data_IF_118602732823
#
_entry.id   IF_118602732823
#
_cell.length_a   1.000
_cell.length_b   1.000
_cell.length_c   1.000
_cell.angle_alpha   90.00
_cell.angle_beta   90.00
_cell.angle_gamma   90.00
#
_symmetry.space_group_name_H-M   'P 1'
#
loop_
_entity.id
_entity.type
_entity.pdbx_description
1 polymer ?
#
# COMPACT_ATOMS: atom_id res chain seq x y z
N UNK A 1 -21.53 5.60 -3.08
CA UNK A 1 -22.32 5.44 -4.52
C UNK A 1 -21.37 5.18 -5.37
N UNK A 2 -21.23 4.07 -6.45
CA UNK A 2 -20.74 3.38 -7.16
C UNK A 2 -20.15 4.54 -8.30
N UNK A 3 -18.68 4.53 -8.59
CA UNK A 3 -18.41 5.45 -9.50
C UNK A 3 -18.93 5.24 -10.66
N UNK A 4 -19.21 6.51 -11.52
CA UNK A 4 -19.76 6.08 -12.84
C UNK A 4 -18.59 5.27 -13.95
N UNK A 5 -18.43 5.24 -15.04
CA UNK A 5 -17.61 4.63 -15.84
C UNK A 5 -16.87 5.76 -16.71
N UNK A 6 -17.76 7.04 -16.81
CA UNK A 6 -16.83 8.41 -17.12
C UNK A 6 -15.87 8.96 -15.78
N UNK A 7 -16.78 8.77 -14.87
CA UNK A 7 -15.30 9.32 -14.01
C UNK A 7 -14.24 8.42 -13.86
N UNK A 8 -14.00 7.02 -13.96
CA UNK A 8 -13.03 6.61 -13.86
C UNK A 8 -12.00 6.71 -14.77
N UNK A 9 -12.86 6.67 -15.94
CA UNK A 9 -11.62 7.06 -17.53
C UNK A 9 -11.16 8.75 -17.02
N UNK A 10 -12.04 9.52 -16.53
CA UNK A 10 -11.50 10.97 -16.47
C UNK A 10 -10.47 10.96 -15.52
N UNK A 11 -10.66 10.38 -14.27
CA UNK A 11 -9.88 9.63 -12.96
C UNK A 11 -8.82 9.31 -13.51
N UNK A 12 -8.49 8.13 -13.86
CA UNK A 12 -7.68 7.33 -15.11
C UNK A 12 -6.66 8.62 -16.03
N UNK A 13 -7.31 9.16 -16.29
CA UNK A 13 -6.60 10.16 -17.26
C UNK A 13 -5.83 11.54 -16.54
N UNK A 14 -6.70 11.82 -15.32
CA UNK A 14 -5.93 12.89 -14.72
C UNK A 14 -4.52 12.28 -14.15
N UNK A 15 -4.76 11.30 -13.27
CA UNK A 15 -4.11 9.92 -12.81
C UNK A 15 -2.82 10.40 -13.32
N UNK A 16 -2.32 9.93 -14.89
CA UNK A 16 -1.42 10.05 -15.55
C UNK A 16 -1.27 11.08 -15.80
N UNK A 17 -1.32 12.38 -15.96
CA UNK A 17 -1.29 14.04 -16.47
C UNK A 17 -0.70 14.20 -14.93
N UNK A 18 -1.27 13.82 -13.70
CA UNK A 18 -0.28 14.34 -12.74
C UNK A 18 0.31 13.81 -12.25
N UNK A 19 0.69 12.45 -12.65
CA UNK A 19 1.49 11.41 -12.19
C UNK A 19 2.91 12.47 -11.32
N UNK A 20 3.47 13.21 -11.63
CA UNK A 20 4.48 13.79 -11.41
C UNK A 20 4.35 14.81 -10.38
N UNK A 21 3.22 15.40 -10.42
CA UNK A 21 2.17 16.17 -9.31
C UNK A 21 1.54 15.71 -8.56
N UNK A 22 1.50 14.89 -8.02
CA UNK A 22 0.49 14.17 -7.03
C UNK A 22 -0.53 14.52 -5.53
N UNK A 23 0.64 15.40 -4.91
CA UNK A 23 0.12 16.28 -4.47
C UNK A 23 -0.95 17.71 -4.91
N UNK A 24 0.10 18.32 -5.55
CA UNK A 24 -1.31 19.66 -6.60
C UNK A 24 -2.08 18.34 -7.02
N UNK A 25 -1.85 17.84 -7.92
CA UNK A 25 -2.98 16.79 -8.20
C UNK A 25 -4.49 16.41 -7.54
N UNK A 26 -4.09 16.24 -6.36
CA UNK A 26 -5.22 15.75 -5.42
C UNK A 26 -5.62 16.90 -4.50
N UNK A 27 -4.89 17.89 -4.66
CA UNK A 27 -5.56 19.66 -4.06
C UNK A 27 -6.29 19.90 -5.02
N UNK A 28 -6.06 19.73 -6.16
CA UNK A 28 -7.39 20.38 -7.38
C UNK A 28 -8.78 19.20 -6.98
N UNK A 29 -8.26 17.69 -7.26
CA UNK A 29 -9.31 17.15 -6.66
C UNK A 29 -10.21 17.22 -5.71
N UNK A 30 -9.57 17.40 -4.70
CA UNK A 30 -10.13 17.87 -3.22
C UNK A 30 -11.33 19.11 -3.53
N UNK A 31 -10.20 20.13 -4.06
CA UNK A 31 -11.18 21.27 -3.82
C UNK A 31 -12.62 20.85 -5.04
N UNK A 32 -12.18 20.76 -6.35
CA UNK A 32 -13.33 20.31 -7.44
C UNK A 32 -14.34 19.10 -7.19
N UNK A 33 -14.07 18.43 -6.21
CA UNK A 33 -14.76 16.97 -6.09
C UNK A 33 -14.85 15.89 -7.08
N UNK A 34 -13.90 15.96 -8.06
CA UNK A 34 -14.06 14.88 -8.95
C UNK A 34 -13.30 15.00 -10.34
N UNK A 35 -12.24 14.22 -10.81
CA UNK A 35 -11.68 13.94 -11.95
C UNK A 35 -12.25 14.83 -12.91
N UNK A 36 -14.41 14.72 -13.35
CA UNK A 36 -14.82 15.15 -14.48
C UNK A 36 -14.37 16.97 -14.19
N UNK A 37 -14.73 17.73 -12.99
CA UNK A 37 -14.69 18.51 -13.17
C UNK A 37 -13.70 19.19 -12.93
N UNK A 38 -12.30 18.42 -12.93
CA UNK A 38 -10.89 18.69 -13.06
C UNK A 38 -10.81 18.75 -14.92
N UNK A 39 -11.21 18.16 -15.38
CA UNK A 39 -11.26 18.07 -16.70
C UNK A 39 -12.31 19.40 -17.24
N UNK A 40 -13.47 19.78 -16.86
CA UNK A 40 -14.38 20.85 -17.08
C UNK A 40 -13.26 22.00 -17.04
N UNK A 41 -12.75 22.20 -15.73
CA UNK A 41 -11.98 23.45 -15.52
C UNK A 41 -10.47 23.51 -15.96
N UNK A 42 -9.76 22.54 -16.95
CA UNK A 42 -8.76 22.48 -17.67
C UNK A 42 -7.95 23.78 -17.92
N UNK A 43 -8.98 24.54 -18.44
CA UNK A 43 -8.48 26.24 -18.81
C UNK A 43 -8.31 27.43 -17.33
N UNK A 44 -8.80 26.60 -16.23
CA UNK A 44 -8.81 27.83 -15.30
C UNK A 44 -8.55 27.09 -13.73
N UNK A 45 -7.45 26.31 -14.41
CA UNK A 45 -6.86 25.71 -13.05
C UNK A 45 -6.03 26.45 -11.85
N UNK A 46 -5.66 27.66 -12.46
CA UNK A 46 -5.42 28.32 -11.48
C UNK A 46 -6.28 29.28 -10.53
N UNK A 47 -7.59 29.85 -11.10
CA UNK A 47 -8.91 29.68 -10.21
C UNK A 47 -8.94 29.25 -8.96
N UNK A 48 -8.82 27.75 -9.26
CA UNK A 48 -8.95 26.92 -8.01
C UNK A 48 -7.15 26.40 -7.05
N UNK A 49 -6.05 26.39 -8.12
CA UNK A 49 -5.09 26.79 -7.55
C UNK A 49 -4.28 27.33 -7.98
N UNK A 50 -4.40 28.38 -7.25
CA UNK A 50 -3.69 30.06 -7.93
C UNK A 50 -1.78 29.39 -8.17
N UNK A 51 -1.50 28.50 -7.08
CA UNK A 51 0.13 28.05 -6.53
C UNK A 51 0.57 26.67 -7.85
N UNK A 52 -0.31 26.19 -8.83
CA UNK A 52 -0.42 25.24 -9.50
C UNK A 52 0.67 25.58 -10.23
N UNK A 53 2.07 24.55 -10.52
CA UNK A 53 2.88 24.40 -11.44
C UNK A 53 2.41 24.50 -12.49
N UNK A 54 3.23 25.33 -13.60
CA UNK A 54 2.84 25.77 -14.84
C UNK A 54 2.93 24.40 -15.77
N UNK A 55 3.80 23.07 -15.12
CA UNK A 55 3.80 22.52 -16.34
C UNK A 55 2.68 21.18 -16.13
N UNK A 56 1.42 21.17 -14.92
CA UNK A 56 0.94 20.95 -14.86
C UNK A 56 -0.55 21.61 -15.48
N UNK A 57 -0.90 22.86 -14.86
CA UNK A 57 -1.50 23.39 -16.02
C UNK A 57 -1.48 23.09 -17.32
N UNK A 58 -0.45 23.22 -17.91
CA UNK A 58 -0.15 22.84 -19.36
C UNK A 58 -0.55 21.67 -19.63
N UNK A 59 -0.09 20.50 -19.24
CA UNK A 59 -0.33 19.13 -19.01
C UNK A 59 -1.95 19.00 -18.97
N UNK A 60 -3.00 19.43 -18.12
CA UNK A 60 -3.95 19.18 -18.12
C UNK A 60 -4.79 19.85 -19.21
N UNK A 61 -4.21 21.05 -20.01
CA UNK A 61 -4.91 21.54 -20.81
C UNK A 61 -4.85 20.91 -22.11
N UNK A 62 -3.59 19.61 -22.10
CA UNK A 62 -3.47 18.48 -23.70
C UNK A 62 -4.03 17.55 -23.53
N UNK A 63 -5.61 17.00 -22.79
CA UNK A 63 -6.03 16.18 -22.30
C UNK A 63 -6.72 14.69 -22.97
N UNK A 64 -6.49 15.61 -24.71
CA UNK A 64 -7.14 14.50 -25.32
C UNK A 64 -6.82 13.07 -25.61
N UNK A 65 -5.23 13.13 -25.51
CA UNK A 65 -4.69 11.90 -25.68
C UNK A 65 -4.69 11.02 -24.46
N UNK A 66 -5.00 11.76 -23.16
CA UNK A 66 -4.82 11.21 -21.99
C UNK A 66 -6.11 10.32 -21.86
N UNK A 67 -7.43 10.81 -22.40
CA UNK A 67 -8.60 10.60 -22.07
C UNK A 67 -8.54 9.25 -22.78
N UNK A 68 -8.07 9.26 -24.52
CA UNK A 68 -7.98 8.35 -25.48
C UNK A 68 -7.19 6.69 -24.31
N UNK A 69 -6.24 6.82 -23.94
CA UNK A 69 -5.56 6.53 -23.18
C UNK A 69 -6.16 5.40 -21.58
N UNK A 70 -7.18 6.64 -21.56
CA UNK A 70 -7.57 6.25 -20.25
C UNK A 70 -8.74 5.29 -20.76
N UNK A 71 -9.46 5.55 -21.93
CA UNK A 71 -11.12 4.68 -22.20
C UNK A 71 -10.49 3.06 -22.80
N UNK A 72 -8.96 3.31 -23.02
CA UNK A 72 -8.50 1.74 -23.77
C UNK A 72 -7.88 1.30 -21.73
N UNK A 73 -7.20 1.52 -21.35
CA UNK A 73 -7.17 1.24 -19.99
C UNK A 73 -8.21 0.65 -19.10
N UNK A 74 -9.43 1.19 -19.05
CA UNK A 74 -10.80 1.40 -18.68
C UNK A 74 -11.48 0.07 -19.12
N UNK A 75 -11.54 -0.27 -20.67
CA UNK A 75 -11.32 -1.17 -21.20
C UNK A 75 -10.62 -2.60 -21.09
N UNK A 76 -9.33 -2.58 -20.77
CA UNK A 76 -8.82 -3.35 -20.27
C UNK A 76 -8.47 -3.80 -19.25
N UNK A 77 -8.96 -3.05 -18.09
CA UNK A 77 -9.31 -3.38 -16.59
C UNK A 77 -10.94 -4.47 -16.36
N UNK A 78 -12.27 -3.86 -17.30
CA UNK A 78 -13.48 -4.53 -17.68
C UNK A 78 -13.19 -5.97 -18.07
N UNK A 79 -12.38 -6.00 -19.27
CA UNK A 79 -11.94 -7.21 -20.04
C UNK A 79 -11.03 -8.41 -19.36
N UNK A 80 -10.39 -8.30 -17.74
CA UNK A 80 -9.23 -8.79 -17.49
C UNK A 80 -9.76 -8.71 -15.46
N UNK A 81 -10.93 -8.32 -14.95
CA UNK A 81 -11.56 -8.28 -13.71
C UNK A 81 -10.48 -7.65 -12.97
N UNK A 82 -10.28 -6.79 -13.42
CA UNK A 82 -9.46 -5.68 -13.05
C UNK A 82 -10.53 -4.48 -12.06
N UNK A 83 -10.73 -4.24 -10.80
CA UNK A 83 -11.29 -2.85 -10.67
C UNK A 83 -10.88 -1.83 -10.62
N UNK A 84 -11.25 -0.74 -10.56
CA UNK A 84 -10.19 0.45 -10.51
C UNK A 84 -11.16 1.08 -9.20
N UNK A 85 -10.11 1.28 -8.32
CA UNK A 85 -10.67 2.46 -7.09
C UNK A 85 -10.27 3.86 -7.08
N UNK A 86 -11.28 4.38 -7.50
CA UNK A 86 -10.78 6.03 -7.43
C UNK A 86 -10.39 6.59 -6.14
N UNK A 87 -9.92 7.79 -5.98
CA UNK A 87 -9.54 8.13 -4.53
C UNK A 87 -11.23 8.72 -3.76
N UNK A 88 -12.18 8.77 -4.49
CA UNK A 88 -13.57 9.20 -3.47
C UNK A 88 -14.28 8.22 -3.61
N UNK A 89 -13.71 6.70 -3.92
CA UNK A 89 -14.47 5.49 -3.56
C UNK A 89 -14.57 5.08 -1.71
N UNK A 90 -15.17 4.32 -1.51
CA UNK A 90 -15.28 3.71 -0.20
C UNK A 90 -14.77 2.52 0.12
N UNK A 91 -14.26 1.67 -1.12
CA UNK A 91 -13.20 0.81 -1.53
C UNK A 91 -11.98 0.65 -1.42
N UNK A 92 -11.49 2.32 -1.84
CA UNK A 92 -10.24 3.20 -1.76
C UNK A 92 -9.57 3.03 -0.36
N UNK A 93 -8.36 2.32 -0.17
CA UNK A 93 -7.66 2.11 1.26
C UNK A 93 -7.87 3.43 1.69
N UNK A 94 -8.45 3.55 2.98
CA UNK A 94 -8.63 4.94 3.24
C UNK A 94 -7.66 5.71 4.40
N UNK A 95 -6.85 3.95 4.92
CA UNK A 95 -5.18 4.79 5.69
C UNK A 95 -4.43 5.36 4.64
N UNK A 96 -4.24 5.14 2.78
CA UNK A 96 -3.45 5.90 2.16
C UNK A 96 -4.40 6.93 1.78
N UNK A 97 -5.12 7.31 1.35
CA UNK A 97 -6.35 8.35 0.94
C UNK A 97 -6.01 9.42 2.09
N UNK A 98 -5.62 9.68 3.25
CA UNK A 98 -4.96 10.24 4.51
C UNK A 98 -3.36 10.99 4.11
N UNK A 99 -3.13 9.83 3.06
CA UNK A 99 -1.60 10.62 2.58
C UNK A 99 -1.59 11.78 1.73
N UNK A 100 -0.66 12.57 1.69
CA UNK A 100 -0.35 13.59 1.03
C UNK A 100 -0.16 13.67 -0.29
N UNK A 101 0.60 12.61 -1.01
CA UNK A 101 0.55 11.81 -1.88
C UNK A 101 0.16 10.29 -2.47
N UNK A 102 -1.09 10.50 -1.78
CA UNK A 102 -2.10 9.37 -2.58
C UNK A 102 -2.16 9.14 -3.86
N UNK A 103 -2.54 7.94 -4.47
CA UNK A 103 -2.92 7.51 -5.90
C UNK A 103 -4.16 8.18 -6.51
N UNK A 104 -4.30 9.34 -7.34
CA UNK A 104 -5.90 9.16 -7.56
C UNK A 104 -6.59 8.11 -7.58
N UNK A 105 -5.68 7.22 -9.01
CA UNK A 105 -6.52 5.83 -8.97
C UNK A 105 -5.29 4.44 -8.60
N UNK A 106 -6.22 3.93 -8.19
CA UNK A 106 -5.76 2.17 -7.96
C UNK A 106 -6.24 1.38 -8.75
N UNK A 107 -5.42 0.36 -9.18
CA UNK A 107 -6.07 -1.02 -10.07
C UNK A 107 -5.96 -2.08 -9.01
N UNK A 108 -6.34 -2.51 -8.87
CA UNK A 108 -7.18 -4.05 -7.86
C UNK A 108 -7.43 -5.07 -8.25
N UNK A 109 -7.00 -6.16 -8.12
CA UNK A 109 -7.77 -7.69 -8.42
C UNK A 109 -7.28 -8.69 -7.44
N UNK A 110 -8.60 -8.26 -6.94
CA UNK A 110 -8.48 -9.61 -5.81
C UNK A 110 -9.48 -10.18 -5.14
N UNK A 111 -9.48 -10.34 -3.84
CA UNK A 111 -11.13 -10.63 -2.32
C UNK A 111 -10.56 -9.48 -1.23
N UNK A 112 -9.90 -9.43 -1.14
CA UNK A 112 -9.17 -8.32 0.48
C UNK A 112 -9.99 -7.48 0.43
N UNK A 113 -10.58 -7.02 1.56
CA UNK A 113 -11.02 -6.11 1.97
C UNK A 113 -9.95 -4.81 2.47
N UNK A 114 -9.81 -3.65 1.67
CA UNK A 114 -8.80 -3.06 1.85
C UNK A 114 -8.64 -2.24 2.86
N UNK A 115 -9.93 -2.17 3.34
CA UNK A 115 -10.24 -1.64 4.91
C UNK A 115 -10.27 -2.34 5.98
N UNK A 116 -9.30 -3.81 6.14
CA UNK A 116 -9.41 -3.96 7.09
C UNK A 116 -9.59 -3.43 8.77
N UNK A 117 -9.80 -3.68 9.89
CA UNK A 117 -9.34 -2.98 11.01
C UNK A 117 -8.02 -2.98 11.36
N UNK A 118 -7.45 -3.96 11.01
CA UNK A 118 -6.19 -4.06 11.56
C UNK A 118 -5.21 -4.74 10.18
N UNK A 119 -4.15 -3.41 9.82
CA UNK A 119 -3.32 -3.88 8.55
C UNK A 119 -1.92 -3.76 8.78
N UNK A 120 -1.01 -4.47 8.37
CA UNK A 120 0.23 -4.17 8.81
C UNK A 120 1.20 -4.32 7.85
N UNK A 121 2.02 -3.81 7.38
CA UNK A 121 3.25 -3.72 6.11
C UNK A 121 4.20 -5.21 6.60
N UNK A 122 4.84 -5.97 6.08
CA UNK A 122 6.14 -6.51 6.43
C UNK A 122 6.92 -6.43 5.56
N UNK A 123 8.45 -5.56 5.82
CA UNK A 123 8.99 -5.14 4.51
C UNK A 123 10.73 -5.20 4.96
N UNK A 124 11.76 -5.23 4.04
CA UNK A 124 12.92 -5.65 4.30
C UNK A 124 13.90 -5.93 2.83
N UNK A 125 14.82 -6.55 3.42
CA UNK A 125 15.73 -7.07 2.66
C UNK A 125 15.24 -7.57 1.56
N UNK A 126 15.45 -7.96 0.25
CA UNK A 126 15.76 -8.58 -1.46
C UNK A 126 16.46 -9.93 -0.75
N UNK A 127 17.72 -9.86 0.17
CA UNK A 127 18.35 -11.13 0.39
C UNK A 127 18.16 -11.54 2.04
N UNK A 128 16.85 -12.01 2.04
CA UNK A 128 16.20 -12.48 3.45
C UNK A 128 17.01 -14.09 4.09
N UNK A 129 17.03 -13.81 5.02
CA UNK A 129 17.88 -14.53 5.71
C UNK A 129 17.25 -16.28 6.12
N UNK A 130 17.73 -17.14 7.01
CA UNK A 130 16.95 -18.21 7.70
C UNK A 130 16.62 -17.64 8.73
N UNK A 131 17.27 -16.26 9.64
CA UNK A 131 16.77 -15.90 11.09
C UNK A 131 15.68 -14.76 10.58
N UNK A 132 15.39 -14.29 8.99
CA UNK A 132 14.84 -13.14 9.18
C UNK A 132 13.10 -14.07 8.22
N UNK A 133 13.35 -15.66 7.77
CA UNK A 133 12.52 -16.16 7.42
C UNK A 133 11.68 -16.82 8.94
N UNK A 134 12.76 -17.29 10.19
CA UNK A 134 12.22 -17.73 10.64
C UNK A 134 11.01 -16.48 11.70
N UNK A 135 11.82 -15.31 11.78
CA UNK A 135 11.19 -14.61 12.16
C UNK A 135 9.80 -13.65 11.85
N UNK A 136 10.09 -14.19 10.28
CA UNK A 136 8.23 -14.16 9.67
C UNK A 136 7.40 -15.16 9.99
N UNK A 137 7.73 -16.24 10.14
CA UNK A 137 7.13 -17.49 10.45
C UNK A 137 6.28 -17.11 11.85
N UNK A 138 7.24 -16.75 12.51
CA UNK A 138 6.63 -16.59 13.79
C UNK A 138 5.81 -15.83 14.49
N UNK A 139 6.23 -14.37 13.80
CA UNK A 139 5.27 -13.62 13.86
C UNK A 139 3.71 -14.02 13.18
N UNK A 140 3.69 -14.53 11.78
CA UNK A 140 2.39 -14.66 11.67
C UNK A 140 1.90 -15.94 12.30
N UNK A 141 2.52 -16.81 12.63
CA UNK A 141 1.96 -17.92 13.74
C UNK A 141 1.27 -17.61 14.92
N UNK A 142 1.92 -16.25 15.45
CA UNK A 142 1.61 -15.96 16.59
C UNK A 142 0.16 -14.88 16.42
N UNK A 143 0.38 -13.96 15.57
CA UNK A 143 -0.80 -13.26 15.05
C UNK A 143 -2.22 -13.84 14.78
N UNK A 144 -1.86 -15.18 13.82
CA UNK A 144 -2.67 -16.15 13.61
C UNK A 144 -3.78 -16.48 15.01
N UNK A 145 -2.80 -16.38 16.12
CA UNK A 145 -3.54 -16.63 17.56
C UNK A 145 -4.61 -15.43 18.17
N UNK A 146 -3.64 -14.07 18.31
CA UNK A 146 -3.60 -13.40 18.49
C UNK A 146 -4.77 -12.26 17.99
N UNK A 147 -4.72 -12.06 16.40
CA UNK A 147 -5.56 -10.72 15.88
C UNK A 147 -5.51 -11.70 14.60
N UNK A 148 -6.58 -12.87 14.11
CA UNK A 148 -6.78 -13.96 13.12
C UNK A 148 -7.19 -12.77 11.46
N UNK A 149 -7.95 -11.69 11.92
CA UNK A 149 -8.00 -10.88 11.23
C UNK A 149 -7.17 -9.37 10.17
N UNK A 150 -5.81 -9.37 10.70
CA UNK A 150 -4.83 -8.65 10.23
C UNK A 150 -4.73 -8.81 8.53
N UNK A 151 -4.91 -7.46 8.33
CA UNK A 151 -4.67 -7.33 6.52
C UNK A 151 -3.10 -7.72 6.54
N UNK A 152 -2.63 -8.12 5.65
CA UNK A 152 -0.84 -8.37 5.78
C UNK A 152 -0.36 -7.58 4.41
N UNK A 153 0.27 -6.34 3.97
CA UNK A 153 0.74 -5.80 3.04
C UNK A 153 2.07 -6.11 2.95
N UNK A 154 2.61 -5.97 1.25
CA UNK A 154 4.03 -6.09 1.38
C UNK A 154 3.80 -5.99 -0.22
N UNK A 155 5.21 -6.03 -0.57
CA UNK A 155 5.17 -5.07 -1.93
C UNK A 155 5.36 -6.61 -2.74
N UNK A 156 5.90 -7.79 -2.63
CA UNK A 156 5.83 -9.21 -3.65
C UNK A 156 7.17 -8.86 -4.18
N UNK A 157 8.42 -8.40 -3.80
CA UNK A 157 9.96 -8.18 -4.03
C UNK A 157 10.26 -9.66 -3.31
N UNK A 158 11.71 -10.16 -3.55
CA UNK A 158 11.73 -11.27 -3.12
C UNK A 158 12.58 -10.69 -1.83
N UNK A 159 13.21 -11.71 -1.11
CA UNK A 159 13.34 -11.86 0.30
C UNK A 159 12.27 -11.60 1.48
N UNK A 160 11.94 -10.97 2.10
CA UNK A 160 11.19 -10.57 3.18
C UNK A 160 9.89 -10.53 2.65
N UNK A 161 9.30 -9.76 1.48
CA UNK A 161 8.34 -9.86 0.78
C UNK A 161 7.53 -10.86 0.36
N UNK A 162 8.21 -11.81 -0.24
CA UNK A 162 7.59 -12.84 -0.80
C UNK A 162 7.07 -13.88 0.17
N UNK A 163 8.14 -14.35 1.37
CA UNK A 163 8.01 -15.05 2.52
C UNK A 163 6.88 -14.49 3.14
N UNK A 164 6.69 -12.98 3.92
CA UNK A 164 6.01 -12.34 4.16
C UNK A 164 4.02 -13.05 3.52
N UNK A 165 4.24 -13.04 1.88
CA UNK A 165 2.93 -13.37 1.55
C UNK A 165 2.93 -14.88 1.47
N UNK A 166 3.96 -15.39 1.51
CA UNK A 166 3.86 -16.77 1.51
C UNK A 166 2.99 -17.45 2.89
N UNK A 167 3.81 -17.19 3.91
CA UNK A 167 3.35 -17.40 5.08
C UNK A 167 1.70 -16.99 5.42
N UNK A 168 1.46 -15.49 4.95
CA UNK A 168 0.13 -15.50 5.32
C UNK A 168 -0.75 -16.39 4.76
N UNK A 169 -0.20 -16.79 3.22
CA UNK A 169 -0.94 -17.61 2.71
C UNK A 169 -1.46 -19.02 3.60
N UNK A 170 -0.43 -19.51 3.84
CA UNK A 170 -0.18 -21.06 4.73
C UNK A 170 -0.91 -20.69 5.86
N UNK A 171 -0.87 -19.12 6.43
CA UNK A 171 -1.69 -19.50 7.79
C UNK A 171 -3.02 -18.24 7.60
N UNK A 172 -3.78 -18.63 6.00
CA UNK A 172 -4.94 -18.05 6.14
C UNK A 172 -5.17 -16.51 6.09
N UNK A 173 -4.30 -16.37 6.50
CA UNK A 173 -4.56 -14.41 6.36
C UNK A 173 -4.44 -14.06 5.17
N UNK A 174 -5.32 -13.25 4.05
CA UNK A 174 -5.58 -12.33 3.42
C UNK A 174 -4.47 -10.99 3.10
N UNK A 175 -3.62 -11.58 2.29
CA UNK A 175 -2.44 -10.43 1.64
C UNK A 175 -2.53 -9.70 0.46
N UNK A 176 -2.00 -8.19 0.45
CA UNK A 176 -2.07 -7.73 -1.11
C UNK A 176 -0.56 -7.51 -1.18
N UNK A 177 -0.35 -8.18 -2.38
CA UNK A 177 1.02 -7.10 -3.41
C UNK A 177 0.88 -6.01 -3.55
N UNK A 178 1.45 -5.01 -3.27
CA UNK A 178 1.32 -3.86 -4.24
C UNK A 178 2.62 -3.75 -5.51
N UNK A 179 2.45 -3.57 -5.83
CA UNK A 179 3.24 -3.83 -7.67
C UNK A 179 4.12 -2.85 -7.70
N UNK A 180 4.98 -2.48 -8.66
CA UNK A 180 5.83 -1.57 -9.33
C UNK A 180 5.57 -1.36 -10.98
N UNK A 181 4.76 -2.12 -11.53
CA UNK A 181 4.08 -2.13 -12.60
C UNK A 181 2.85 -1.84 -12.87
N UNK A 182 2.17 -2.27 -14.25
CA UNK A 182 1.17 -2.81 -14.45
C UNK A 182 0.77 -3.63 -14.01
N UNK A 183 -0.62 -4.42 -14.13
CA UNK A 183 -1.10 -5.43 -13.89
C UNK A 183 -1.11 -6.38 -15.42
N UNK A 184 -0.97 -5.96 -15.78
CA UNK A 184 -0.90 -6.83 -17.41
C UNK A 184 0.39 -7.80 -17.24
N UNK A 185 1.24 -7.54 -16.76
CA UNK A 185 2.25 -8.95 -16.45
C UNK A 185 2.74 -8.91 -14.71
N UNK A 186 3.17 -10.26 -14.84
CA UNK A 186 4.35 -9.66 -13.37
C UNK A 186 5.66 -9.76 -13.19
N UNK A 187 6.07 -9.29 -12.19
CA UNK A 187 7.55 -9.14 -11.84
C UNK A 187 8.02 -9.20 -10.62
N UNK A 188 8.69 -10.02 -10.05
CA UNK A 188 9.52 -10.89 -10.59
C UNK A 188 8.77 -12.38 -10.82
N UNK A 189 8.71 -12.83 -12.42
CA UNK A 189 7.93 -14.10 -12.74
C UNK A 189 8.23 -15.21 -11.78
N UNK A 190 9.11 -15.07 -11.55
CA UNK A 190 8.95 -16.45 -10.14
C UNK A 190 8.07 -16.27 -9.04
N UNK A 191 7.33 -15.51 -8.61
CA UNK A 191 6.42 -15.19 -7.84
C UNK A 191 5.11 -15.53 -8.16
N UNK A 192 5.33 -16.10 -9.57
CA UNK A 192 3.64 -16.16 -10.12
C UNK A 192 2.78 -16.89 -9.50
N UNK A 193 3.05 -18.38 -9.25
CA UNK A 193 2.54 -19.30 -8.30
C UNK A 193 2.02 -18.32 -7.18
N UNK A 194 2.63 -17.97 -6.17
CA UNK A 194 1.99 -16.61 -4.52
C UNK A 194 1.13 -15.74 -5.15
N UNK A 195 1.23 -14.85 -6.19
CA UNK A 195 0.14 -13.84 -7.08
C UNK A 195 -0.69 -14.73 -7.30
N UNK A 196 -0.88 -15.91 -7.70
CA UNK A 196 -2.14 -16.03 -8.09
C UNK A 196 -3.15 -17.04 -6.96
N UNK A 197 -2.34 -17.43 -6.22
CA UNK A 197 -2.96 -17.69 -4.57
C UNK A 197 -3.45 -16.35 -4.40
N UNK A 198 -2.67 -15.14 -4.06
CA UNK A 198 -3.22 -14.04 -3.46
C UNK A 198 -4.42 -13.63 -3.98
N UNK A 199 -5.19 -14.24 -5.26
CA UNK A 199 -5.89 -13.59 -5.95
C UNK A 199 -6.79 -14.14 -5.43
N UNK A 200 -7.20 -15.06 -4.82
CA UNK A 200 -8.12 -15.66 -3.83
C UNK A 200 -7.96 -15.57 -2.51
N UNK A 201 -7.12 -15.16 -1.48
CA UNK A 201 -6.62 -14.59 -0.49
C UNK A 201 -5.83 -13.66 -0.18
N UNK A 202 -6.55 -12.82 -0.78
CA UNK A 202 -5.80 -11.45 -1.06
C UNK A 202 -6.44 -10.60 -1.92
N UNK A 203 -4.94 -9.77 -2.66
CA UNK A 203 -5.05 -9.40 -4.38
C UNK A 203 -3.44 -9.08 -4.40
N UNK A 204 -3.72 -8.20 -5.78
CA UNK A 204 -3.04 -7.50 -6.51
C UNK A 204 -3.39 -5.99 -6.43
N UNK A 205 -2.36 -4.89 -6.15
CA UNK A 205 -2.32 -3.65 -6.11
C UNK A 205 -1.63 -3.05 -6.65
N UNK A 206 -1.97 -1.94 -7.38
CA UNK A 206 -0.82 -1.04 -8.44
C UNK A 206 -1.22 0.32 -8.66
N UNK A 207 -0.61 1.42 -8.91
CA UNK A 207 -1.07 2.73 -9.08
C UNK A 207 -0.92 2.84 -10.86
N UNK A 208 0.14 2.17 -11.58
CA UNK A 208 0.24 1.65 -12.60
C UNK A 208 -0.56 1.35 -13.20
N UNK A 209 -0.42 1.62 -14.60
CA UNK A 209 -1.74 1.69 -16.04
C UNK A 209 -0.78 0.53 -16.81
N UNK A 210 -0.93 -0.96 -17.52
CA UNK A 210 -0.68 -1.40 -18.68
C UNK A 210 0.42 -0.76 -18.86
N UNK A 211 1.15 -1.96 -19.45
CA UNK A 211 2.52 -1.50 -20.28
C UNK A 211 3.65 -0.83 -19.26
N UNK A 212 3.62 -0.78 -18.22
CA UNK A 212 3.99 0.46 -17.02
C UNK A 212 5.16 -0.88 -17.30
N UNK A 213 6.38 -0.81 -16.98
CA UNK A 213 7.14 -1.74 -16.99
C UNK A 213 8.05 -1.78 -15.26
N UNK A 214 8.57 -2.37 -14.68
CA UNK A 214 9.16 -2.58 -13.43
C UNK A 214 10.77 -1.59 -13.58
N UNK A 215 10.95 -0.63 -13.26
CA UNK A 215 11.86 -0.15 -13.23
C UNK A 215 11.97 0.38 -11.06
N UNK A 216 13.52 1.02 -11.44
CA UNK A 216 14.17 1.18 -9.98
C UNK A 216 13.34 2.18 -9.02
N UNK A 217 13.00 3.32 -10.46
CA UNK A 217 12.14 4.48 -9.70
C UNK A 217 10.63 3.90 -9.46
N UNK A 218 9.82 3.13 -10.03
CA UNK A 218 8.97 2.55 -9.73
C UNK A 218 8.76 2.07 -8.42
N UNK A 219 9.61 1.08 -8.20
CA UNK A 219 10.02 0.28 -6.90
C UNK A 219 10.09 1.37 -5.59
N UNK A 220 10.69 2.42 -6.09
CA UNK A 220 10.91 3.29 -5.41
C UNK A 220 9.57 3.99 -4.28
N UNK A 221 8.73 4.58 -5.68
CA UNK A 221 7.93 5.08 -5.80
C UNK A 221 6.21 4.23 -4.82
N UNK A 222 6.66 2.75 -5.11
CA UNK A 222 5.57 2.04 -4.63
C UNK A 222 5.38 1.90 -3.62
N UNK A 223 6.67 2.06 -2.78
CA UNK A 223 6.81 1.86 -0.97
C UNK A 223 5.60 2.76 -0.26
N UNK A 224 5.42 4.22 -0.75
CA UNK A 224 4.89 4.91 -0.11
C UNK A 224 3.46 4.20 -0.09
N UNK A 225 2.70 3.11 -1.09
CA UNK A 225 1.57 2.75 -1.02
C UNK A 225 1.90 1.43 -0.43
N UNK A 226 2.41 0.85 0.17
CA UNK A 226 3.08 -0.34 1.04
C UNK A 226 2.64 0.57 2.77
N UNK A 227 3.79 1.46 2.59
CA UNK A 227 3.45 2.21 4.11
C UNK A 227 2.02 2.93 4.64
N UNK A 228 1.46 3.45 3.45
CA UNK A 228 0.32 4.64 3.73
C UNK A 228 -0.78 3.15 3.78
N UNK A 229 -0.97 2.12 3.26
CA UNK A 229 -1.72 1.18 3.75
C UNK A 229 -2.15 0.68 5.08
N UNK A 230 -0.99 0.56 6.05
CA UNK A 230 -1.06 0.13 6.97
C UNK A 230 -1.40 0.74 8.42
N UNK A 231 -1.30 0.47 9.70
CA UNK A 231 -1.19 1.06 10.77
C UNK A 231 -0.15 1.24 10.84
N UNK A 232 0.37 -0.03 11.30
CA UNK A 232 2.20 -0.44 11.37
C UNK A 232 2.82 -1.50 10.60
N UNK A 233 3.85 -0.82 10.29
CA UNK A 233 5.14 -1.46 9.32
C UNK A 233 6.15 -2.00 9.85
N UNK A 234 6.34 -3.17 9.67
CA UNK A 234 7.49 -4.05 10.08
C UNK A 234 8.54 -4.17 9.34
N UNK A 235 9.74 -3.91 9.66
CA UNK A 235 11.08 -4.14 9.48
C UNK A 235 11.80 -5.39 10.02
N UNK A 236 11.67 -6.58 9.02
CA UNK A 236 12.07 -7.58 9.68
C UNK A 236 14.05 -7.89 9.43
N UNK A 237 14.21 -7.77 8.35
CA UNK A 237 15.74 -7.45 7.98
C UNK A 237 16.05 -6.68 7.15
N UNK A 238 17.55 -5.34 7.54
CA UNK A 238 17.76 -4.51 5.94
C UNK A 238 19.38 -4.01 6.68
N UNK A 239 20.20 -4.16 5.70
CA UNK A 239 21.39 -3.31 5.61
C UNK A 239 20.67 -1.70 6.12
N UNK A 240 22.11 -1.36 6.08
CA UNK A 240 21.97 0.30 6.62
C UNK A 240 21.51 1.36 5.16
N UNK A 241 21.61 1.10 3.94
CA UNK A 241 21.55 1.71 3.11
C UNK A 241 20.24 0.41 2.01
N UNK A 242 19.56 -0.05 2.80
CA UNK A 242 18.63 -1.40 2.67
C UNK A 242 16.89 -0.34 1.92
N UNK A 243 16.21 -1.13 1.14
CA UNK A 243 14.60 -0.42 0.50
C UNK A 243 14.09 -0.24 1.57
N UNK A 244 14.04 -1.33 2.44
CA UNK A 244 13.16 -1.43 3.58
C UNK A 244 13.35 -0.54 4.68
N UNK A 245 14.29 0.07 4.42
CA UNK A 245 14.31 1.38 5.69
C UNK A 245 13.73 2.40 5.22
N UNK A 246 13.82 2.41 3.79
CA UNK A 246 13.09 3.92 2.94
C UNK A 246 11.51 3.27 3.11
N UNK A 247 10.71 2.56 3.36
CA UNK A 247 9.85 2.11 3.51
C UNK A 247 9.60 2.89 4.98
N UNK A 248 9.99 2.10 5.65
CA UNK A 248 9.73 2.62 7.61
C UNK A 248 10.14 4.00 7.95
N UNK A 249 10.85 4.36 6.87
CA UNK A 249 10.80 6.02 6.99
C UNK A 249 9.59 6.67 6.34
N UNK A 250 8.80 6.77 4.97
CA UNK A 250 8.05 6.76 4.75
C UNK A 250 7.01 6.57 5.67
N UNK A 251 6.35 5.53 6.36
CA UNK A 251 5.45 5.34 7.24
C UNK A 251 5.51 6.17 8.48
N UNK A 252 6.68 6.38 8.99
CA UNK A 252 7.00 7.37 9.67
C UNK A 252 6.66 8.53 9.65
N UNK A 253 6.86 8.82 8.22
CA UNK A 253 6.36 10.15 7.63
C UNK A 253 4.69 10.33 7.93
N UNK A 254 4.20 9.09 7.39
CA UNK A 254 2.73 8.68 7.11
C UNK A 254 1.95 9.16 8.87
N UNK A 255 2.79 9.38 9.53
CA UNK A 255 2.57 8.44 11.43
C UNK A 255 1.93 7.66 11.44
N UNK A 256 2.41 6.22 10.87
CA UNK A 256 2.80 4.92 10.72
C UNK A 256 3.40 4.77 12.10
N UNK A 257 2.63 3.35 12.71
CA UNK A 257 3.45 3.01 13.66
C UNK A 257 4.72 2.00 13.09
N UNK A 258 5.89 1.94 13.35
CA UNK A 258 7.19 1.31 12.62
C UNK A 258 8.11 0.30 13.94
N UNK A 259 7.92 -0.51 13.36
CA UNK A 259 8.55 -1.71 14.49
C UNK A 259 10.06 -2.51 13.80
N UNK A 260 10.71 -2.60 14.24
CA UNK A 260 11.92 -3.47 13.65
C UNK A 260 12.16 -4.29 14.78
N UNK A 261 12.56 -5.81 14.18
CA UNK A 261 13.34 -7.10 14.59
C UNK A 261 14.54 -6.52 15.20
N UNK A 262 15.10 -7.02 16.38
CA UNK A 262 16.44 -7.21 16.39
C UNK A 262 17.28 -7.65 15.16
N UNK A 263 18.59 -7.80 15.53
CA UNK A 263 19.52 -9.14 14.92
C UNK A 263 21.18 -8.80 15.65
N UNK A 264 21.50 -9.90 15.25
CA UNK A 264 22.85 -9.59 15.74
C UNK A 264 23.95 -8.19 15.01
N UNK A 265 24.93 -7.90 16.15
CA UNK A 265 26.04 -6.85 15.93
C UNK A 265 26.33 -7.38 14.47
N UNK A 266 26.77 -6.38 13.67
CA UNK A 266 28.25 -7.00 12.91
C UNK A 266 27.38 -8.04 11.72
N UNK A 267 26.02 -8.16 11.62
CA UNK A 267 25.00 -9.17 10.82
C UNK A 267 25.14 -8.01 9.75
N UNK A 268 25.13 -8.27 7.95
CA UNK A 268 25.21 -7.36 7.31
C UNK A 268 23.30 -6.68 6.93
N UNK A 269 22.46 -7.81 7.39
CA UNK A 269 21.21 -7.46 7.11
C UNK A 269 20.51 -7.26 8.87
N UNK A 270 21.12 -7.27 9.74
CA UNK A 270 20.51 -6.89 11.21
C UNK A 270 21.40 -5.27 11.36
N UNK A 271 22.10 -4.66 10.50
CA UNK A 271 22.73 -3.44 11.26
C UNK A 271 21.34 -1.95 10.45
N UNK A 272 20.78 -2.23 10.02
CA UNK A 272 20.00 -0.96 9.31
C UNK A 272 18.66 -1.42 10.45
N UNK A 273 18.51 -2.25 10.69
CA UNK A 273 16.90 -2.30 12.01
C UNK A 273 17.77 -2.20 13.23
N UNK A 274 18.98 -2.24 13.73
CA UNK A 274 19.37 -2.46 14.81
C UNK A 274 19.60 -0.72 15.02
N UNK A 275 20.25 -0.31 13.80
CA UNK A 275 20.57 1.07 13.57
C UNK A 275 19.47 2.37 13.81
N UNK A 276 17.93 1.86 12.87
CA UNK A 276 16.85 2.35 13.50
C UNK A 276 16.29 2.27 14.68
N UNK A 277 16.27 1.27 15.35
CA UNK A 277 15.79 1.01 16.78
C UNK A 277 16.59 1.69 17.36
N UNK A 278 17.88 1.64 17.48
CA UNK A 278 18.92 2.77 18.28
C UNK A 278 18.63 4.31 17.88
N UNK A 279 18.20 4.64 16.43
CA UNK A 279 17.73 5.97 16.18
C UNK A 279 16.26 6.08 17.33
N UNK A 280 15.71 5.65 17.70
CA UNK A 280 14.05 5.26 18.32
C UNK A 280 13.44 5.71 16.77
N UNK A 281 14.02 5.39 15.59
CA UNK A 281 12.71 5.35 14.52
C UNK A 281 12.11 4.60 14.06
N UNK A 282 12.17 3.11 15.54
CA UNK A 282 11.44 1.69 15.13
C UNK A 282 11.13 1.72 16.35
N UNK A 283 9.83 0.94 17.41
CA UNK A 283 9.79 0.70 18.48
C UNK A 283 10.53 -0.68 18.13
N UNK A 284 11.19 -1.59 19.16
CA UNK A 284 11.80 -3.29 18.89
C UNK A 284 10.73 -4.10 19.66
N UNK A 285 10.73 -4.95 18.32
CA UNK A 285 9.76 -6.06 18.57
C UNK A 285 10.31 -7.48 18.92
N UNK A 286 10.02 -8.62 19.22
CA UNK A 286 10.77 -10.09 19.13
C UNK A 286 9.30 -10.54 18.88
N UNK A 287 8.07 -10.32 19.14
CA UNK A 287 7.08 -10.98 19.29
C UNK A 287 6.03 -10.75 18.63
N UNK A 288 5.30 -11.41 17.85
CA UNK A 288 3.83 -10.52 17.69
C UNK A 288 3.13 -10.06 18.93
N UNK A 289 3.43 -10.44 20.42
CA UNK A 289 2.43 -9.94 21.48
C UNK A 289 3.10 -8.49 22.00
N UNK A 290 4.60 -8.36 21.66
CA UNK A 290 4.75 -6.80 21.97
C UNK A 290 4.24 -5.92 20.36
N UNK A 291 4.24 -6.20 19.57
CA UNK A 291 3.05 -5.95 18.38
C UNK A 291 1.50 -4.96 18.76
N UNK A 292 0.88 -6.58 19.47
CA UNK A 292 -0.38 -6.29 19.41
C UNK A 292 -0.69 -5.09 20.99
N UNK A 293 0.41 -5.02 21.85
CA UNK A 293 0.52 -4.88 23.15
C UNK A 293 0.38 -3.10 22.82
N UNK A 294 1.52 -2.94 21.88
CA UNK A 294 1.71 -1.47 21.42
C UNK A 294 0.80 -1.26 20.67
N UNK A 295 0.29 -1.73 19.98
CA UNK A 295 -0.76 -1.08 19.15
C UNK A 295 -2.00 -1.02 19.73
N UNK A 296 -2.41 -1.49 20.79
CA UNK A 296 -3.36 -1.82 21.54
C UNK A 296 -4.41 -2.44 21.61
N UNK A 297 -4.31 -3.62 20.62
CA UNK A 297 -5.38 -4.29 19.67
C UNK A 297 -5.73 -5.52 20.65
N UNK A 298 -5.26 -5.29 21.92
CA UNK A 298 -5.78 -6.67 22.71
C UNK A 298 -7.26 -5.83 23.48
N UNK A 299 -7.33 -4.69 23.38
CA UNK A 299 -8.49 -3.96 24.05
C UNK A 299 -9.60 -4.41 23.41
N UNK A 300 -9.67 -4.73 22.02
CA UNK A 300 -10.96 -4.98 21.32
C UNK A 300 -11.40 -6.02 21.43
N UNK A 301 -10.79 -6.87 21.61
CA UNK A 301 -11.38 -8.39 21.64
C UNK A 301 -11.65 -8.25 23.09
N UNK A 302 -11.09 -8.11 24.20
CA UNK A 302 -12.20 -7.72 25.06
C UNK A 302 -13.47 -6.81 25.05
N UNK A 303 -13.22 -5.83 24.53
CA UNK A 303 -14.60 -4.87 24.26
C UNK A 303 -15.85 -5.63 23.62
N UNK A 304 -15.19 -6.35 22.56
CA UNK A 304 -16.13 -7.27 21.33
C UNK A 304 -16.71 -8.23 22.59
N UNK A 305 -16.27 -9.29 23.41
CA UNK A 305 -16.34 -10.09 24.49
C UNK A 305 -17.04 -9.77 25.25
N UNK A 306 -16.95 -8.74 25.84
CA UNK A 306 -18.23 -7.62 26.55
C UNK A 306 -19.28 -7.52 26.34
N UNK A 307 -19.25 -7.14 24.90
CA UNK A 307 -20.59 -6.75 24.29
C UNK A 307 -21.46 -8.28 23.84
N UNK A 308 -20.70 -8.94 23.68
CA UNK A 308 -20.92 -10.50 23.26
C UNK A 308 -22.14 -10.99 24.17
N UNK A 309 -21.26 -10.69 25.86
CA UNK A 309 -21.60 -11.16 26.90
C UNK A 309 -22.69 -10.00 27.46
N UNK A 310 -23.04 -9.66 27.14
CA UNK A 310 -24.31 -8.66 27.80
C UNK A 310 -24.13 -8.20 29.20
N UNK A 311 -22.61 -7.72 29.39
CA UNK A 311 -22.32 -7.03 30.66
C UNK A 311 -22.23 -5.34 29.49
N UNK A 312 -23.09 -4.47 30.05
CA UNK A 312 -23.36 -3.38 29.64
C UNK A 312 -23.13 -3.10 31.59
N UNK A 313 -22.20 -2.34 31.95
CA UNK A 313 -21.71 -1.25 32.69
C UNK A 313 -22.85 -0.23 33.03
N UNK A 314 -23.60 -0.12 34.43
CA UNK A 314 -24.31 1.09 34.77
C UNK A 314 -23.11 1.76 35.12
#
# INVERSE_FOLDING_TARGET
MKTTPQEIINAIAVSKMGFYKLSETLEILQKLGSATAIIEHRNKIKDVLPDASDKLVETLKNTDRFLIQAEQEFMWTQNNGVEVLCWGDERYPQRLKECADAPLTLFYKGSANLNKQRIISIVGTRKCTHYGQDLIKHLIMELQRLCPDVLIVSGLAYGVDINAHRMALDHHFETVGVLAHGLDYLYPHAHKETALQMLSQGGLLSEYCTNTKADKMNFVRRNRIVAGMCDACILVESALKGGGLITAGIAKDYSREVFAFPGAVGAPYSEGCNALIAQNGAALITSANDLVENMNWDNISFLNKAKEKGIDRE
#
